data_IF_919627071547
#
_entry.id   IF_919627071547
#
_cell.length_a   1.000
_cell.length_b   1.000
_cell.length_c   1.000
_cell.angle_alpha   90.00
_cell.angle_beta   90.00
_cell.angle_gamma   90.00
#
_symmetry.space_group_name_H-M   'P 1'
#
loop_
_entity.id
_entity.type
_entity.pdbx_description
1 polymer ?
#
# COMPACT_ATOMS: atom_id res chain seq x y z
N UNK A 1 -33.22 13.10 63.97
CA UNK A 1 -32.93 12.15 62.28
C UNK A 1 -31.75 12.99 62.14
N UNK A 2 -30.70 13.35 62.08
CA UNK A 2 -29.46 14.20 62.01
C UNK A 2 -28.96 13.45 61.38
N UNK A 3 -28.71 12.36 60.67
CA UNK A 3 -27.38 11.76 60.36
C UNK A 3 -27.30 11.09 58.96
N UNK A 4 -28.58 10.99 58.59
CA UNK A 4 -29.00 9.84 57.40
C UNK A 4 -28.35 10.55 56.30
N UNK A 5 -29.01 12.67 55.94
CA UNK A 5 -28.54 12.89 55.08
C UNK A 5 -27.35 13.07 54.44
N UNK A 6 -26.34 13.13 55.44
CA UNK A 6 -24.84 13.60 54.77
C UNK A 6 -24.15 12.20 54.12
N UNK A 7 -24.77 10.95 54.42
CA UNK A 7 -24.45 9.53 54.74
C UNK A 7 -24.98 9.46 52.81
N UNK A 8 -26.07 9.58 52.62
CA UNK A 8 -26.66 9.57 50.83
C UNK A 8 -26.03 10.28 50.32
N UNK A 9 -25.83 11.81 50.59
CA UNK A 9 -24.51 12.63 49.35
C UNK A 9 -23.56 12.01 49.18
N UNK A 10 -22.48 11.31 50.24
CA UNK A 10 -21.63 11.21 49.82
C UNK A 10 -21.86 9.26 49.08
N UNK A 11 -22.63 8.60 49.21
CA UNK A 11 -22.95 7.80 48.73
C UNK A 11 -23.16 8.28 46.91
N UNK A 12 -24.09 9.33 46.88
CA UNK A 12 -24.11 10.15 45.67
C UNK A 12 -23.12 10.87 44.93
N UNK A 13 -22.05 11.25 45.72
CA UNK A 13 -20.86 11.81 45.25
C UNK A 13 -20.21 10.67 44.47
N UNK A 14 -20.37 9.25 45.94
CA UNK A 14 -18.96 8.42 44.74
C UNK A 14 -19.41 7.82 43.87
N UNK A 15 -21.31 6.90 43.22
CA UNK A 15 -21.28 6.81 42.55
C UNK A 15 -21.46 7.84 41.33
N UNK A 16 -21.54 8.93 41.72
CA UNK A 16 -21.34 10.20 40.12
C UNK A 16 -20.01 9.86 39.95
N UNK A 17 -18.88 10.14 40.74
CA UNK A 17 -17.65 9.94 40.73
C UNK A 17 -17.23 8.61 39.81
N UNK A 18 -17.66 7.54 40.15
CA UNK A 18 -17.14 6.74 39.38
C UNK A 18 -17.92 6.26 38.20
N UNK A 19 -19.28 6.77 37.83
CA UNK A 19 -19.51 7.20 36.36
C UNK A 19 -18.97 7.94 35.47
N UNK A 20 -18.15 9.18 36.18
CA UNK A 20 -17.47 9.96 35.43
C UNK A 20 -16.30 9.52 35.51
N UNK A 21 -15.55 8.56 36.04
CA UNK A 21 -14.32 7.99 35.84
C UNK A 21 -14.60 6.93 34.46
N UNK A 22 -15.74 6.11 34.66
CA UNK A 22 -15.96 5.30 33.25
C UNK A 22 -16.12 6.36 31.65
N UNK A 23 -16.11 7.77 32.13
CA UNK A 23 -16.15 8.27 30.83
C UNK A 23 -14.68 8.86 30.12
N UNK A 24 -14.17 8.22 30.52
CA UNK A 24 -12.05 8.26 30.29
C UNK A 24 -12.24 7.29 29.09
N UNK A 25 -13.19 6.62 28.60
CA UNK A 25 -13.34 5.64 27.72
C UNK A 25 -12.20 4.94 26.56
N UNK A 26 -11.85 4.49 26.20
CA UNK A 26 -10.53 4.30 25.21
C UNK A 26 -11.74 3.84 23.76
N UNK A 27 -11.61 5.32 22.86
CA UNK A 27 -12.41 4.97 21.57
C UNK A 27 -12.14 4.24 20.48
N UNK A 28 -10.75 4.00 20.76
CA UNK A 28 -10.13 2.45 19.44
C UNK A 28 -10.99 1.49 19.21
N UNK A 29 -11.75 1.00 20.05
CA UNK A 29 -12.70 -0.35 19.72
C UNK A 29 -13.87 0.02 18.83
N UNK A 30 -14.55 0.94 19.25
CA UNK A 30 -15.51 1.27 18.72
C UNK A 30 -15.09 2.10 17.14
N UNK A 31 -13.91 2.79 17.02
CA UNK A 31 -13.64 3.06 15.50
C UNK A 31 -13.11 1.91 14.81
N UNK A 32 -12.92 0.58 15.67
CA UNK A 32 -12.21 -0.13 14.92
C UNK A 32 -13.39 -1.00 14.01
N UNK A 33 -14.64 -1.41 15.01
CA UNK A 33 -15.85 -1.38 14.73
C UNK A 33 -16.42 -0.65 13.44
N UNK A 34 -16.40 0.30 13.49
CA UNK A 34 -16.98 1.25 12.76
C UNK A 34 -16.28 1.09 11.03
N UNK A 35 -14.51 0.77 11.25
CA UNK A 35 -13.97 0.75 9.72
C UNK A 35 -14.04 -0.85 9.53
N UNK A 36 -14.16 -1.87 10.12
CA UNK A 36 -14.58 -3.23 9.82
C UNK A 36 -15.72 -3.11 9.12
N UNK A 37 -17.05 -2.47 9.78
CA UNK A 37 -18.24 -2.57 8.93
C UNK A 37 -18.22 -1.63 7.64
N UNK A 38 -17.49 -0.35 7.38
CA UNK A 38 -17.71 0.16 6.23
C UNK A 38 -16.18 -0.06 5.55
N UNK A 39 -15.49 -0.93 5.66
CA UNK A 39 -14.74 -2.05 4.83
C UNK A 39 -15.36 -2.73 4.25
N UNK A 40 -16.52 -3.61 5.19
CA UNK A 40 -17.49 -4.86 4.73
C UNK A 40 -18.03 -4.34 2.79
N UNK A 41 -18.30 -3.09 3.40
CA UNK A 41 -19.58 -2.76 2.85
C UNK A 41 -18.81 -2.34 0.89
N UNK A 42 -17.81 -1.68 1.63
CA UNK A 42 -16.18 -1.37 0.66
C UNK A 42 -16.17 -2.23 -0.29
N UNK A 43 -15.61 -3.36 0.34
CA UNK A 43 -15.40 -4.60 -0.13
C UNK A 43 -16.61 -5.16 -1.23
N UNK A 44 -17.33 -5.27 -0.88
CA UNK A 44 -18.75 -5.88 -1.80
C UNK A 44 -18.77 -4.85 -2.63
N UNK A 45 -19.22 -3.18 -2.25
CA UNK A 45 -19.18 -2.55 -3.55
C UNK A 45 -18.23 -2.23 -4.67
N UNK A 46 -16.65 -2.82 -4.64
CA UNK A 46 -15.31 -3.23 -5.02
C UNK A 46 -15.96 -4.19 -6.52
N UNK A 47 -16.24 -5.62 -5.67
CA UNK A 47 -16.23 -6.92 -6.40
C UNK A 47 -17.53 -6.29 -7.10
N UNK A 48 -19.02 -6.00 -6.76
CA UNK A 48 -19.54 -5.58 -8.25
C UNK A 48 -18.90 -4.69 -9.15
N UNK A 49 -18.27 -3.58 -9.15
CA UNK A 49 -17.76 -2.23 -9.27
C UNK A 49 -16.62 -3.47 -10.62
N UNK A 50 -15.53 -4.19 -10.10
CA UNK A 50 -14.84 -4.77 -10.97
C UNK A 50 -15.66 -6.27 -11.64
N UNK A 51 -16.70 -6.73 -11.26
CA UNK A 51 -17.72 -7.95 -12.18
C UNK A 51 -18.38 -6.89 -12.99
N UNK A 52 -18.76 -5.34 -13.11
CA UNK A 52 -19.65 -4.84 -13.87
C UNK A 52 -18.61 -3.95 -14.86
N UNK A 53 -17.11 -4.37 -14.71
CA UNK A 53 -16.56 -3.84 -15.68
C UNK A 53 -16.41 -1.82 -15.54
N UNK A 54 -16.45 -1.42 -14.40
CA UNK A 54 -16.13 0.32 -13.90
C UNK A 54 -15.16 0.71 -13.49
N UNK A 55 -14.21 -0.17 -12.86
CA UNK A 55 -12.42 -0.03 -13.46
C UNK A 55 -11.80 -0.06 -14.46
N UNK A 56 -11.75 1.44 -14.71
CA UNK A 56 -10.67 1.85 -15.93
C UNK A 56 -9.93 0.97 -15.57
N UNK A 57 -9.05 0.66 -15.32
CA UNK A 57 -7.38 -0.34 -15.40
C UNK A 57 -7.76 -2.09 -15.25
N UNK A 58 -9.18 -2.02 -14.78
CA UNK A 58 -9.35 -3.24 -14.76
C UNK A 58 -9.75 -4.06 -16.02
N UNK A 59 -10.43 -2.71 -16.65
CA UNK A 59 -10.66 -3.36 -18.10
C UNK A 59 -9.73 -2.95 -19.19
N UNK A 60 -8.72 -2.29 -19.23
CA UNK A 60 -7.66 -2.26 -19.54
C UNK A 60 -6.81 -3.46 -19.34
N UNK A 61 -6.56 -3.62 -18.31
CA UNK A 61 -5.61 -5.29 -17.91
C UNK A 61 -6.44 -6.22 -18.54
N UNK A 62 -7.61 -6.63 -18.21
CA UNK A 62 -8.35 -7.40 -19.40
C UNK A 62 -8.37 -7.47 -20.92
N UNK A 63 -8.13 -6.64 -21.76
CA UNK A 63 -8.02 -6.41 -23.22
C UNK A 63 -6.77 -6.20 -23.31
N UNK A 64 -5.37 -5.72 -22.61
CA UNK A 64 -4.32 -5.85 -22.88
C UNK A 64 -3.99 -7.24 -22.76
N UNK A 65 -4.26 -8.15 -21.68
CA UNK A 65 -4.26 -9.31 -21.45
C UNK A 65 -4.69 -10.20 -23.03
N UNK A 66 -5.84 -10.05 -23.14
CA UNK A 66 -6.51 -10.85 -24.40
C UNK A 66 -5.42 -10.37 -25.45
N UNK A 67 -5.01 -9.32 -25.77
CA UNK A 67 -4.30 -8.95 -27.16
C UNK A 67 -2.94 -9.47 -27.09
N UNK A 68 -2.40 -9.12 -25.73
CA UNK A 68 -0.77 -9.78 -25.82
C UNK A 68 -0.88 -11.60 -25.62
N UNK A 69 -1.91 -12.16 -25.47
CA UNK A 69 -2.10 -13.49 -25.23
C UNK A 69 -2.30 -14.00 -26.89
N UNK A 70 -2.89 -13.31 -27.61
CA UNK A 70 -3.09 -13.90 -28.82
C UNK A 70 -1.79 -13.66 -29.92
N UNK A 71 -0.88 -12.95 -29.57
CA UNK A 71 0.87 -12.28 -30.20
C UNK A 71 1.74 -12.87 -29.61
N UNK A 72 1.94 -12.85 -28.27
CA UNK A 72 2.29 -13.98 -27.50
C UNK A 72 1.89 -14.94 -27.06
N UNK A 73 1.70 -16.44 -27.38
CA UNK A 73 1.07 -17.46 -27.20
C UNK A 73 2.17 -17.94 -25.93
N UNK A 74 3.45 -18.25 -25.93
CA UNK A 74 3.93 -19.00 -25.09
C UNK A 74 3.99 -18.37 -23.58
N UNK A 75 3.46 -16.79 -23.53
CA UNK A 75 3.27 -16.20 -21.81
C UNK A 75 2.10 -16.34 -21.44
N UNK A 76 0.92 -16.90 -22.54
CA UNK A 76 -0.14 -17.09 -22.28
C UNK A 76 -0.97 -17.56 -20.51
N UNK A 77 0.10 -18.38 -20.47
CA UNK A 77 -0.26 -18.79 -18.42
C UNK A 77 -0.24 -18.03 -17.89
N UNK A 78 1.50 -16.81 -18.17
CA UNK A 78 1.66 -15.72 -16.99
C UNK A 78 0.50 -14.66 -17.44
N UNK A 79 0.08 -14.33 -18.70
CA UNK A 79 -0.77 -13.35 -18.85
C UNK A 79 -2.24 -13.44 -18.17
N UNK A 80 -2.52 -14.48 -18.15
CA UNK A 80 -3.63 -15.14 -17.73
C UNK A 80 -4.32 -15.06 -16.45
N UNK A 81 -3.02 -15.45 -16.09
CA UNK A 81 -2.72 -14.72 -14.12
C UNK A 81 -2.93 -13.70 -13.84
N UNK A 82 -2.22 -12.69 -14.72
CA UNK A 82 -1.92 -11.17 -14.49
C UNK A 82 -3.70 -11.04 -14.96
N UNK A 83 -4.27 -11.43 -15.81
CA UNK A 83 -5.76 -10.87 -15.92
C UNK A 83 -6.52 -11.47 -15.05
N UNK A 84 -6.31 -11.61 -13.91
CA UNK A 84 -6.81 -12.54 -12.93
C UNK A 84 -7.34 -10.94 -11.64
N UNK A 85 -5.99 -10.23 -11.42
CA UNK A 85 -5.98 -8.94 -10.97
C UNK A 85 -7.44 -8.11 -11.38
N UNK A 86 -7.35 -8.08 -12.58
CA UNK A 86 -9.04 -7.49 -13.31
C UNK A 86 -10.12 -7.45 -12.30
N UNK A 87 -10.42 -8.66 -11.50
CA UNK A 87 -11.53 -9.51 -10.64
C UNK A 87 -11.29 -9.87 -9.49
N UNK A 88 -11.96 -10.15 -8.71
CA UNK A 88 -12.19 -10.87 -7.35
C UNK A 88 -11.26 -11.73 -7.10
N UNK A 89 -10.63 -12.54 -8.45
CA UNK A 89 -9.78 -13.39 -8.28
C UNK A 89 -7.96 -13.25 -8.55
N UNK A 90 -7.65 -12.08 -8.49
CA UNK A 90 -6.78 -11.39 -8.34
C UNK A 90 -6.03 -11.41 -6.49
N UNK A 91 -4.88 -11.83 -6.56
CA UNK A 91 -4.44 -12.19 -5.12
C UNK A 91 -4.40 -10.53 -4.75
N UNK A 92 -4.70 -9.68 -5.08
CA UNK A 92 -4.77 -7.80 -4.32
C UNK A 92 -5.93 -8.29 -3.89
N UNK A 93 -6.95 -8.40 -4.71
CA UNK A 93 -8.88 -8.39 -4.20
C UNK A 93 -8.34 -9.24 -2.96
N UNK A 94 -8.03 -10.75 -2.90
CA UNK A 94 -8.27 -12.23 -2.10
C UNK A 94 -7.26 -11.78 -1.02
N UNK A 95 -6.06 -11.18 -0.83
CA UNK A 95 -5.73 -10.42 0.06
C UNK A 95 -6.11 -9.50 0.76
N UNK A 96 -6.93 -8.92 0.29
CA UNK A 96 -7.65 -7.38 0.98
C UNK A 96 -8.84 -8.46 1.77
N UNK A 97 -9.82 -9.22 1.20
CA UNK A 97 -11.23 -10.19 1.85
C UNK A 97 -10.24 -10.84 2.88
N UNK A 98 -9.08 -11.55 2.83
CA UNK A 98 -8.66 -12.78 4.00
C UNK A 98 -8.11 -11.63 5.50
N UNK A 99 -7.58 -9.99 4.96
CA UNK A 99 -7.09 -9.21 6.15
C UNK A 99 -8.06 -8.76 6.42
N UNK A 100 -9.55 -8.47 5.62
CA UNK A 100 -10.39 -8.02 6.67
C UNK A 100 -10.97 -9.05 7.34
N UNK A 101 -10.89 -10.50 7.36
CA UNK A 101 -11.56 -11.34 7.96
C UNK A 101 -10.52 -11.50 9.48
N UNK A 102 -9.47 -11.30 9.08
CA UNK A 102 -8.59 -11.56 10.39
C UNK A 102 -8.50 -10.21 11.09
N UNK A 103 -8.72 -9.17 10.67
CA UNK A 103 -9.03 -7.60 11.37
C UNK A 103 -10.37 -7.98 12.51
N UNK A 104 -11.13 -9.37 12.75
CA UNK A 104 -12.12 -9.93 13.61
C UNK A 104 -11.49 -10.54 14.64
N UNK A 105 -10.03 -10.71 14.54
CA UNK A 105 -9.60 -11.46 15.36
C UNK A 105 -8.58 -10.42 16.04
N UNK A 106 -8.61 -9.89 17.24
CA UNK A 106 -7.44 -9.05 18.10
C UNK A 106 -6.56 -9.72 18.02
N UNK A 107 -6.43 -10.84 18.33
CA UNK A 107 -5.02 -12.09 18.81
C UNK A 107 -4.23 -11.92 17.44
N UNK A 108 -4.56 -11.57 16.52
CA UNK A 108 -3.66 -11.27 14.80
C UNK A 108 -2.88 -10.17 15.37
N UNK A 109 -3.22 -9.35 16.30
CA UNK A 109 -2.08 -7.89 16.03
C UNK A 109 -1.37 -7.76 17.95
N UNK A 110 -0.52 -7.12 18.02
CA UNK A 110 0.33 -6.98 18.87
C UNK A 110 -0.11 -6.03 19.77
N UNK A 111 -1.06 -4.98 19.66
CA UNK A 111 -1.68 -4.03 20.18
C UNK A 111 -3.19 -3.67 19.25
N UNK A 112 -3.92 -2.89 19.91
CA UNK A 112 -4.96 -1.94 19.85
C UNK A 112 -4.87 -0.87 18.32
N UNK A 113 -3.47 -0.54 18.55
CA UNK A 113 -2.95 0.41 18.05
C UNK A 113 -2.98 -0.01 16.15
N UNK A 114 -2.22 -1.17 16.16
CA UNK A 114 -2.07 -1.78 15.36
C UNK A 114 -2.58 -2.46 14.41
N UNK A 115 -4.08 -2.74 15.43
CA UNK A 115 -5.45 -3.27 15.03
C UNK A 115 -6.10 -1.94 14.31
N UNK A 116 -6.13 -0.83 14.59
CA UNK A 116 -6.59 0.96 14.70
C UNK A 116 -6.24 0.82 13.43
N UNK A 117 -4.62 0.92 13.04
CA UNK A 117 -3.99 1.16 11.66
C UNK A 117 -4.58 0.19 10.28
N UNK A 118 -4.50 -1.08 10.93
CA UNK A 118 -5.15 -1.98 9.95
C UNK A 118 -6.40 -2.14 9.53
N UNK A 119 -7.29 -1.59 10.26
CA UNK A 119 -8.75 -0.94 9.87
C UNK A 119 -8.94 -0.02 9.37
N UNK A 120 -8.14 1.18 9.31
CA UNK A 120 -7.95 2.21 8.51
C UNK A 120 -7.52 2.16 7.18
N UNK A 121 -6.54 1.30 6.81
CA UNK A 121 -5.54 0.74 5.77
C UNK A 121 -6.76 -0.20 4.99
N UNK A 122 -7.47 -0.66 5.79
CA UNK A 122 -8.29 -1.92 4.93
C UNK A 122 -9.04 -1.13 3.98
N UNK A 123 -10.02 0.38 5.26
CA UNK A 123 -10.80 0.67 4.62
C UNK A 123 -10.53 1.95 3.85
N UNK A 124 -9.02 2.43 3.07
CA UNK A 124 -8.60 2.97 2.06
C UNK A 124 -8.39 2.40 1.00
N UNK A 125 -7.85 1.08 1.31
CA UNK A 125 -7.42 0.27 -0.33
C UNK A 125 -8.56 -0.56 -0.51
N UNK A 126 -9.77 -0.36 0.05
CA UNK A 126 -11.17 -0.79 -0.46
C UNK A 126 -11.52 0.05 -1.20
N UNK A 127 -11.03 1.66 -1.25
CA UNK A 127 -11.56 2.40 -2.18
C UNK A 127 -11.34 2.40 -3.57
N UNK A 128 -12.67 1.99 -4.47
CA UNK A 128 -12.30 1.98 -6.05
C UNK A 128 -11.48 2.72 -6.60
N UNK A 129 -10.99 3.92 -6.41
CA UNK A 129 -10.14 4.81 -7.24
C UNK A 129 -8.95 4.37 -6.66
N UNK A 130 -8.32 4.36 -5.66
CA UNK A 130 -7.15 3.52 -4.82
C UNK A 130 -7.12 2.22 -5.61
N UNK A 131 -7.72 1.53 -5.70
CA UNK A 131 -7.39 0.20 -6.22
C UNK A 131 -7.23 -0.05 -7.60
N UNK A 132 -8.15 1.04 -8.52
CA UNK A 132 -7.69 1.51 -9.89
C UNK A 132 -6.63 1.60 -10.23
N UNK A 133 -5.79 2.52 -9.21
CA UNK A 133 -4.65 3.33 -9.44
C UNK A 133 -3.63 2.19 -9.20
N UNK A 134 -4.10 1.28 -8.24
CA UNK A 134 -2.99 0.33 -8.03
C UNK A 134 -3.14 -1.09 -8.94
N UNK A 135 -4.05 -0.90 -9.83
CA UNK A 135 -4.07 -1.82 -10.96
C UNK A 135 -3.61 -1.47 -12.24
N UNK A 136 -2.74 -0.37 -11.89
CA UNK A 136 -1.45 0.13 -13.10
C UNK A 136 -0.67 -0.50 -13.07
N UNK A 137 -0.07 -1.34 -12.28
CA UNK A 137 0.77 -2.10 -11.79
C UNK A 137 0.83 -2.95 -12.85
N UNK A 138 -0.23 -4.50 -12.87
CA UNK A 138 -0.27 -5.34 -13.57
C UNK A 138 -0.16 -4.89 -14.64
N UNK A 139 -1.04 -3.83 -15.31
CA UNK A 139 -1.24 -3.05 -16.82
C UNK A 139 -0.15 -2.95 -17.26
N UNK A 140 0.64 -2.14 -16.70
CA UNK A 140 2.13 -2.06 -17.25
C UNK A 140 2.68 -3.26 -17.23
N UNK A 141 2.88 -4.08 -16.43
CA UNK A 141 3.97 -5.59 -16.73
C UNK A 141 3.53 -5.85 -18.30
N UNK A 142 2.08 -6.00 -18.57
CA UNK A 142 1.28 -6.53 -19.92
C UNK A 142 1.80 -5.04 -20.73
N UNK A 143 1.59 -4.17 -20.64
CA UNK A 143 2.44 -3.18 -21.76
C UNK A 143 3.49 -3.17 -22.11
N UNK A 144 4.65 -4.02 -21.03
CA UNK A 144 6.02 -3.56 -21.17
C UNK A 144 6.46 -4.82 -22.05
N UNK A 145 5.41 -6.10 -21.82
CA UNK A 145 5.85 -7.35 -22.45
C UNK A 145 5.23 -7.08 -23.69
N UNK A 146 4.76 -6.37 -24.06
CA UNK A 146 4.14 -5.96 -25.09
C UNK A 146 5.19 -5.76 -26.40
N UNK A 147 6.74 -5.66 -26.04
CA UNK A 147 7.50 -4.66 -26.88
C UNK A 147 6.81 -3.24 -26.92
N UNK A 148 5.97 -2.48 -26.45
CA UNK A 148 5.85 -1.11 -27.13
C UNK A 148 4.35 -0.89 -27.76
N UNK A 149 3.76 -2.24 -28.27
CA UNK A 149 2.39 -2.41 -28.69
C UNK A 149 1.24 -1.48 -27.83
N UNK A 150 1.74 -1.49 -26.53
CA UNK A 150 0.08 -1.39 -25.44
C UNK A 150 1.00 -0.37 -24.96
N UNK A 151 0.23 0.92 -24.70
CA UNK A 151 1.20 2.17 -23.94
C UNK A 151 0.40 2.05 -22.38
N UNK A 152 1.58 2.15 -21.37
CA UNK A 152 1.19 2.51 -20.24
C UNK A 152 0.40 3.32 -19.85
N UNK A 153 -0.17 3.04 -18.48
CA UNK A 153 -0.79 3.56 -17.79
C UNK A 153 -0.54 4.09 -16.63
N UNK A 154 -1.00 5.52 -15.90
CA UNK A 154 -0.97 5.70 -14.64
C UNK A 154 0.58 5.89 -14.27
N UNK A 155 1.69 6.06 -15.58
CA UNK A 155 3.21 6.10 -15.25
C UNK A 155 3.93 6.59 -16.52
N UNK A 156 4.82 7.43 -16.49
CA UNK A 156 5.73 7.47 -17.67
C UNK A 156 6.26 6.37 -18.77
N UNK A 157 6.67 6.32 -19.56
CA UNK A 157 7.64 4.98 -20.68
C UNK A 157 8.63 4.73 -19.55
N UNK A 158 8.61 2.99 -19.98
CA UNK A 158 9.97 2.53 -19.04
C UNK A 158 11.19 3.41 -18.90
N UNK A 159 11.35 3.64 -20.32
CA UNK A 159 12.90 4.56 -20.94
C UNK A 159 13.04 5.54 -20.06
N UNK A 160 11.69 6.86 -19.62
CA UNK A 160 12.21 7.68 -19.02
C UNK A 160 11.60 7.48 -17.97
N UNK A 161 11.43 6.18 -16.84
CA UNK A 161 11.30 6.09 -15.58
C UNK A 161 12.73 5.76 -15.28
N UNK A 162 13.26 4.81 -16.50
CA UNK A 162 14.50 4.12 -15.85
C UNK A 162 15.78 5.58 -15.74
N UNK A 163 15.29 6.30 -17.13
CA UNK A 163 16.25 7.47 -16.85
C UNK A 163 16.00 8.61 -15.62
N UNK A 164 14.85 8.69 -15.35
CA UNK A 164 14.52 9.64 -13.92
C UNK A 164 14.69 9.25 -12.80
N UNK A 165 15.01 7.88 -12.75
CA UNK A 165 15.42 7.47 -11.37
C UNK A 165 17.34 7.15 -11.10
N UNK A 166 17.72 7.38 -12.21
CA UNK A 166 19.01 6.39 -12.36
C UNK A 166 19.25 5.24 -12.28
N UNK A 167 17.94 4.64 -12.50
CA UNK A 167 17.66 3.07 -12.73
C UNK A 167 18.06 2.44 -12.91
N UNK A 168 17.42 0.90 -13.13
CA UNK A 168 17.85 0.02 -14.09
C UNK A 168 16.68 -1.06 -14.60
N UNK A 169 16.68 -1.26 -15.82
CA UNK A 169 15.89 -2.19 -16.39
C UNK A 169 15.75 -3.42 -15.58
N UNK A 170 15.02 -4.05 -14.90
CA UNK A 170 14.77 -5.15 -14.17
C UNK A 170 14.03 -6.19 -15.13
N UNK A 171 13.65 -5.70 -16.16
CA UNK A 171 12.44 -6.47 -16.93
C UNK A 171 10.98 -6.12 -17.03
N UNK A 172 10.38 -6.87 -17.69
CA UNK A 172 8.80 -7.15 -17.06
C UNK A 172 8.50 -7.61 -15.79
N UNK A 173 7.62 -7.22 -15.33
CA UNK A 173 7.10 -7.83 -13.72
C UNK A 173 7.90 -7.11 -12.53
N UNK A 174 8.99 -5.91 -12.89
CA UNK A 174 9.58 -5.11 -11.74
C UNK A 174 8.53 -4.56 -11.05
N UNK A 175 7.33 -3.62 -11.81
CA UNK A 175 6.65 -3.48 -11.12
C UNK A 175 6.10 -3.92 -9.86
N UNK A 176 5.62 -5.55 -9.77
CA UNK A 176 5.49 -6.02 -9.12
C UNK A 176 6.08 -6.92 -8.04
N UNK A 177 7.51 -6.38 -8.12
CA UNK A 177 8.02 -6.69 -6.73
C UNK A 177 8.33 -6.53 -5.79
N UNK A 178 8.47 -6.93 -4.53
CA UNK A 178 8.23 -6.38 -3.24
C UNK A 178 6.16 -6.09 -2.93
N UNK A 179 6.07 -6.61 -3.83
CA UNK A 179 4.34 -6.51 -3.79
C UNK A 179 3.64 -7.94 -3.06
N UNK A 180 3.36 -8.45 -1.62
CA UNK A 180 2.93 -9.72 -1.41
C UNK A 180 2.16 -10.43 -1.80
N UNK A 181 1.32 -9.56 -2.45
CA UNK A 181 0.59 -10.39 -3.51
C UNK A 181 1.06 -11.45 -4.40
N UNK A 182 2.55 -11.03 -5.27
CA UNK A 182 2.79 -11.71 -5.87
C UNK A 182 3.93 -12.61 -5.62
N UNK A 183 4.47 -12.26 -4.58
CA UNK A 183 5.88 -12.99 -4.29
C UNK A 183 6.37 -12.58 -2.68
N UNK A 184 7.81 -13.05 -2.33
CA UNK A 184 8.33 -12.63 -1.23
C UNK A 184 9.70 -12.36 -1.69
N UNK A 185 10.16 -11.84 -0.39
CA UNK A 185 11.86 -11.62 -0.61
C UNK A 185 12.44 -12.85 0.66
N UNK A 186 13.32 -13.72 -0.05
CA UNK A 186 13.67 -14.53 0.26
C UNK A 186 15.36 -14.69 0.51
N UNK A 187 16.01 -14.97 1.39
CA UNK A 187 17.67 -15.15 1.64
C UNK A 187 17.88 -16.33 1.78
N UNK A 188 18.99 -16.47 0.68
CA UNK A 188 19.89 -18.03 0.64
C UNK A 188 20.48 -17.58 1.72
N UNK A 189 21.80 -18.79 1.76
CA UNK A 189 22.87 -19.13 2.35
C UNK A 189 24.22 -18.36 2.43
N UNK A 190 23.81 -17.61 1.47
CA UNK A 190 25.00 -16.56 1.46
C UNK A 190 24.50 -15.10 2.07
N UNK A 191 23.55 -15.01 2.80
CA UNK A 191 22.98 -13.92 2.99
C UNK A 191 22.26 -12.98 2.04
N UNK A 192 22.48 -13.27 0.83
CA UNK A 192 21.73 -12.52 0.04
C UNK A 192 20.28 -12.25 -0.40
N UNK A 193 19.40 -11.42 -0.80
CA UNK A 193 17.82 -11.04 -0.24
C UNK A 193 17.43 -10.89 -2.14
N UNK A 194 16.78 -12.33 -2.83
CA UNK A 194 16.31 -12.15 -3.59
C UNK A 194 14.64 -12.11 -3.76
N UNK A 195 14.05 -11.49 -4.89
CA UNK A 195 12.53 -11.93 -4.99
C UNK A 195 12.22 -13.36 -5.35
N UNK A 196 10.93 -13.82 -4.77
CA UNK A 196 10.89 -15.06 -5.17
C UNK A 196 9.26 -14.74 -5.32
N UNK A 197 9.10 -15.41 -6.81
CA UNK A 197 7.82 -15.10 -6.99
C UNK A 197 7.19 -16.23 -6.60
N UNK A 198 5.70 -16.17 -6.37
CA UNK A 198 4.17 -17.26 -5.95
C UNK A 198 3.89 -17.85 -7.28
N UNK A 199 3.53 -18.88 -7.66
CA UNK A 199 2.88 -19.99 -8.48
C UNK A 199 3.09 -19.75 -10.05
N UNK A 200 2.54 -19.47 -10.56
CA UNK A 200 2.23 -18.95 -11.85
C UNK A 200 3.33 -17.52 -12.15
N UNK A 201 3.44 -16.94 -11.12
CA UNK A 201 4.51 -15.64 -11.26
C UNK A 201 5.50 -16.23 -11.59
N UNK A 202 5.80 -17.04 -11.32
CA UNK A 202 7.20 -18.21 -11.33
C UNK A 202 7.91 -18.06 -12.68
N UNK A 203 7.18 -17.80 -13.72
CA UNK A 203 7.13 -17.81 -14.90
C UNK A 203 8.29 -16.31 -15.45
N UNK A 204 7.65 -15.42 -14.18
CA UNK A 204 8.88 -14.19 -14.38
C UNK A 204 10.57 -14.27 -14.55
N UNK A 205 10.56 -15.40 -13.69
CA UNK A 205 11.76 -15.80 -13.09
C UNK A 205 12.39 -16.40 -14.06
N UNK A 206 11.50 -17.61 -14.87
CA UNK A 206 11.83 -18.17 -15.91
C UNK A 206 12.05 -18.22 -17.28
N UNK A 207 11.10 -16.92 -18.13
CA UNK A 207 11.44 -16.86 -18.98
C UNK A 207 12.02 -15.14 -18.87
N UNK A 208 12.21 -14.72 -18.03
CA UNK A 208 13.00 -13.50 -18.10
C UNK A 208 14.56 -13.82 -17.65
N UNK A 209 14.81 -14.65 -17.05
CA UNK A 209 15.93 -15.69 -16.59
C UNK A 209 16.50 -14.66 -15.51
N UNK A 210 16.25 -13.76 -15.12
CA UNK A 210 17.01 -12.89 -14.49
C UNK A 210 16.39 -12.55 -12.34
N UNK A 211 17.27 -13.16 -11.61
CA UNK A 211 17.02 -12.82 -10.31
C UNK A 211 17.09 -11.59 -9.84
N UNK A 212 16.01 -11.17 -8.83
CA UNK A 212 15.97 -9.61 -8.57
C UNK A 212 16.77 -9.70 -7.41
N UNK A 213 17.97 -9.23 -6.83
CA UNK A 213 18.15 -8.94 -5.79
C UNK A 213 17.66 -7.82 -4.62
N UNK A 214 17.23 -7.90 -4.16
CA UNK A 214 17.31 -6.67 -3.05
C UNK A 214 18.15 -5.27 -2.87
N UNK A 215 19.48 -5.73 -3.06
CA UNK A 215 20.34 -4.63 -2.79
C UNK A 215 20.50 -3.75 -4.44
N UNK A 216 20.39 -4.74 -5.55
CA UNK A 216 20.48 -3.73 -6.73
C UNK A 216 18.87 -3.36 -7.02
N UNK A 217 18.04 -4.21 -6.95
CA UNK A 217 16.64 -3.37 -6.91
C UNK A 217 16.23 -2.24 -5.76
N UNK A 218 16.66 -2.42 -4.94
CA UNK A 218 15.96 -1.38 -4.06
C UNK A 218 16.90 -0.15 -4.06
N UNK A 219 17.71 0.15 -5.20
CA UNK A 219 18.10 1.11 -5.02
C UNK A 219 18.03 1.70 -6.56
N UNK A 220 18.20 1.13 -7.70
CA UNK A 220 17.42 1.48 -9.09
C UNK A 220 15.80 0.63 -9.57
N UNK A 221 15.39 0.63 -8.67
CA UNK A 221 13.66 0.39 -9.13
C UNK A 221 13.44 1.09 -9.55
N UNK A 222 12.38 1.43 -10.78
CA UNK A 222 11.42 2.19 -11.71
C UNK A 222 10.40 2.57 -10.38
N UNK A 223 9.30 3.22 -11.05
CA UNK A 223 7.98 3.88 -10.38
C UNK A 223 7.11 2.45 -10.12
N UNK A 224 6.18 2.18 -9.02
CA UNK A 224 5.23 1.44 -8.98
C UNK A 224 4.43 1.66 -7.94
N UNK A 225 3.18 1.79 -8.73
CA UNK A 225 2.09 2.45 -7.52
C UNK A 225 2.37 1.20 -6.48
N UNK A 226 2.50 0.27 -5.82
CA UNK A 226 2.52 -0.03 -4.81
C UNK A 226 3.39 0.51 -3.77
N UNK A 227 5.07 0.24 -4.62
CA UNK A 227 6.01 0.41 -3.58
C UNK A 227 5.97 2.43 -3.57
N UNK A 228 5.55 3.34 -4.24
CA UNK A 228 5.67 4.45 -4.42
C UNK A 228 4.51 4.85 -3.65
N UNK A 229 3.42 4.81 -3.32
CA UNK A 229 2.24 5.37 -2.96
C UNK A 229 1.20 4.45 -2.14
N UNK A 230 1.04 2.92 -2.50
CA UNK A 230 0.45 1.81 -2.28
C UNK A 230 0.44 1.29 -1.18
N UNK A 231 1.71 1.25 -0.41
CA UNK A 231 2.72 0.10 -0.32
C UNK A 231 1.70 -0.28 1.44
N UNK A 232 1.48 1.07 2.25
CA UNK A 232 1.12 0.57 3.52
C UNK A 232 -0.43 0.21 3.37
N UNK A 233 -1.57 0.45 2.64
CA UNK A 233 -2.22 0.14 2.15
C UNK A 233 -2.89 -1.60 2.68
N UNK A 234 -1.88 -2.17 1.36
CA UNK A 234 -2.09 -2.77 0.23
C UNK A 234 -0.97 -4.07 1.24
N UNK A 235 -0.08 -3.51 2.34
CA UNK A 235 0.74 -5.00 3.00
C UNK A 235 0.21 -4.83 4.85
N UNK A 236 0.41 -6.67 4.55
CA UNK A 236 -0.86 -6.65 5.79
C UNK A 236 0.84 -6.22 7.32
N UNK A 237 0.07 -6.45 8.24
CA UNK A 237 1.00 -5.96 9.77
C UNK A 237 2.21 -7.06 9.81
N UNK A 238 2.02 -8.24 9.42
CA UNK A 238 2.54 -9.38 9.41
C UNK A 238 3.66 -9.50 8.09
N UNK A 239 2.90 -8.95 6.65
CA UNK A 239 3.94 -8.91 5.87
C UNK A 239 4.89 -7.58 5.90
N UNK A 240 4.49 -6.48 6.73
CA UNK A 240 4.86 -5.45 6.82
C UNK A 240 6.34 -5.90 7.51
N UNK A 241 6.04 -6.64 8.96
CA UNK A 241 7.66 -7.25 9.64
C UNK A 241 8.14 -8.16 8.87
N UNK A 242 7.75 -8.50 8.13
CA UNK A 242 8.49 -9.61 6.76
C UNK A 242 9.50 -8.98 6.23
N UNK A 243 8.68 -7.86 5.68
CA UNK A 243 9.58 -7.04 4.86
C UNK A 243 10.85 -5.81 5.51
N UNK A 244 10.30 -5.69 7.07
CA UNK A 244 11.41 -5.05 7.72
C UNK A 244 12.53 -5.48 8.36
N UNK A 245 11.81 -6.71 8.62
CA UNK A 245 13.39 -7.86 8.87
C UNK A 245 14.24 -7.97 7.37
N UNK A 246 13.84 -8.35 6.58
CA UNK A 246 14.64 -7.98 5.33
C UNK A 246 15.42 -6.95 5.12
N UNK A 247 14.98 -5.69 5.28
CA UNK A 247 15.36 -4.39 5.34
C UNK A 247 16.42 -3.99 6.17
N UNK A 248 16.31 -4.75 7.29
CA UNK A 248 17.13 -4.51 8.45
C UNK A 248 18.32 -5.27 8.05
N UNK A 249 18.17 -6.51 7.95
CA UNK A 249 19.32 -7.64 7.80
C UNK A 249 20.12 -6.85 6.55
N UNK A 250 19.46 -6.25 5.16
CA UNK A 250 20.50 -6.01 4.07
C UNK A 250 21.06 -4.83 4.82
N UNK A 251 20.55 -3.79 5.14
CA UNK A 251 20.80 -2.91 6.10
C UNK A 251 22.22 -2.72 6.81
N UNK A 252 22.03 -4.12 7.43
CA UNK A 252 23.47 -4.70 8.47
C UNK A 252 24.47 -5.32 7.91
N UNK A 253 24.05 -5.76 6.72
CA UNK A 253 24.78 -6.51 5.75
C UNK A 253 25.94 -5.47 4.86
N UNK A 254 25.03 -4.01 4.37
CA UNK A 254 25.44 -3.39 3.74
C UNK A 254 26.38 -2.74 4.43
N UNK A 255 26.70 -2.06 5.47
CA UNK A 255 27.17 -1.40 6.93
C UNK A 255 28.29 -2.10 7.07
N UNK A 256 28.18 -3.44 7.16
CA UNK A 256 29.62 -4.45 7.37
C UNK A 256 30.50 -4.73 6.36
N UNK A 257 29.93 -4.07 5.23
CA UNK A 257 30.70 -3.96 3.48
C UNK A 257 31.46 -3.17 3.63
N UNK A 258 30.87 -1.52 4.22
CA UNK A 258 31.43 -0.37 4.38
C UNK A 258 30.81 0.20 2.63
N UNK A 259 29.33 0.22 2.68
CA UNK A 259 28.97 0.35 1.54
C UNK A 259 27.65 1.37 2.06
N UNK A 260 27.13 2.18 1.34
CA UNK A 260 25.97 3.00 1.46
C UNK A 260 24.65 2.37 1.26
N UNK A 261 23.74 1.75 2.13
CA UNK A 261 22.60 1.00 1.72
C UNK A 261 21.58 2.55 1.33
N UNK A 262 21.03 1.78 0.46
CA UNK A 262 19.99 2.69 -0.14
C UNK A 262 18.27 2.07 -0.02
N UNK A 263 17.54 2.59 0.64
CA UNK A 263 16.23 2.25 0.99
C UNK A 263 15.13 2.25 -0.04
N UNK A 264 14.88 0.99 -0.37
CA UNK A 264 13.95 1.18 -1.53
C UNK A 264 12.72 1.82 -1.37
N UNK A 265 12.46 2.62 0.27
CA UNK A 265 11.34 3.05 0.36
C UNK A 265 11.15 4.69 1.20
N UNK A 266 12.68 4.45 1.13
CA UNK A 266 13.15 6.31 1.54
C UNK A 266 12.34 7.84 0.98
N UNK A 267 12.08 6.63 -0.52
CA UNK A 267 11.99 8.28 -1.32
C UNK A 267 11.05 7.33 -2.43
N UNK A 268 9.97 8.36 -3.02
CA UNK A 268 9.09 7.95 -4.01
C UNK A 268 10.03 8.38 -5.25
N UNK A 269 9.57 7.14 -6.42
CA UNK A 269 10.42 7.32 -7.59
C UNK A 269 9.67 7.91 -8.21
N UNK A 270 10.23 8.44 -9.50
CA UNK A 270 10.01 9.51 -10.33
C UNK A 270 9.42 8.85 -11.26
N UNK A 271 7.79 9.27 -11.75
CA UNK A 271 7.16 8.22 -12.77
C UNK A 271 5.58 8.45 -12.74
N UNK A 272 4.66 8.64 -11.70
CA UNK A 272 3.57 8.47 -11.64
C UNK A 272 3.03 10.08 -12.34
N UNK A 273 1.69 9.23 -13.57
CA UNK A 273 0.86 10.28 -14.20
C UNK A 273 -0.52 10.15 -13.43
N UNK A 274 -1.35 10.93 -13.71
CA UNK A 274 -2.90 11.18 -13.87
C UNK A 274 -3.16 10.10 -12.61
N UNK A 275 -2.78 10.43 -11.86
CA UNK A 275 -2.86 9.66 -10.31
C UNK A 275 -4.32 10.41 -10.06
N UNK A 276 -5.12 9.59 -9.00
CA UNK A 276 -6.53 9.93 -8.34
C UNK A 276 -6.18 11.11 -7.53
N UNK A 277 -6.72 11.53 -6.99
CA UNK A 277 -6.73 13.03 -6.21
C UNK A 277 -6.24 12.32 -4.83
N UNK A 278 -7.05 10.48 -4.67
CA UNK A 278 -6.60 10.23 -3.54
C UNK A 278 -5.52 9.69 -3.07
N UNK A 279 -5.25 8.83 -4.59
CA UNK A 279 -3.73 8.24 -4.69
C UNK A 279 -2.60 9.65 -3.91
N UNK A 280 -2.80 10.70 -4.86
CA UNK A 280 -2.15 12.19 -4.58
C UNK A 280 -1.67 12.51 -3.38
N UNK A 281 -2.97 12.41 -2.76
CA UNK A 281 -3.28 12.90 -1.18
C UNK A 281 -2.43 11.96 -0.05
N UNK A 282 -1.90 10.69 -0.34
CA UNK A 282 -1.56 9.62 0.56
C UNK A 282 -0.26 10.58 1.36
N UNK A 283 0.06 10.18 2.62
CA UNK A 283 1.13 10.71 3.13
C UNK A 283 2.42 9.93 2.58
N UNK A 284 3.40 11.11 2.63
CA UNK A 284 4.82 11.11 1.77
C UNK A 284 5.26 9.74 2.90
N UNK A 285 6.07 8.88 2.30
CA UNK A 285 6.70 7.74 2.71
C UNK A 285 7.59 7.88 4.25
N UNK A 286 7.90 8.58 4.37
CA UNK A 286 8.89 9.80 5.35
C UNK A 286 8.18 10.05 6.64
N UNK A 287 6.78 9.66 6.67
CA UNK A 287 6.26 10.22 7.89
C UNK A 287 6.00 9.32 8.53
N UNK A 288 6.87 8.28 9.42
CA UNK A 288 6.52 7.09 10.23
C UNK A 288 7.11 8.11 11.34
N UNK A 289 7.50 8.57 11.93
CA UNK A 289 7.46 9.53 12.89
C UNK A 289 7.19 10.86 13.08
N UNK A 290 5.71 11.29 12.50
CA UNK A 290 5.30 12.29 12.88
C UNK A 290 3.62 11.89 12.06
N UNK A 291 2.86 11.15 13.12
CA UNK A 291 1.62 11.05 12.76
C UNK A 291 0.78 12.14 12.21
N UNK A 292 0.80 12.40 10.88
CA UNK A 292 -0.41 13.21 10.69
C UNK A 292 -1.86 12.40 10.41
N UNK A 293 -2.00 12.12 11.09
CA UNK A 293 -3.61 11.41 11.59
C UNK A 293 -4.61 11.65 10.15
N UNK A 294 -4.86 10.96 9.67
CA UNK A 294 -5.99 11.10 8.82
C UNK A 294 -7.34 12.24 8.76
N UNK A 295 -7.34 12.97 8.56
CA UNK A 295 -8.15 14.01 8.46
C UNK A 295 -9.33 13.26 7.77
N UNK A 296 -10.40 12.57 8.39
CA UNK A 296 -11.75 12.65 8.06
C UNK A 296 -12.27 13.74 7.40
N UNK A 297 -13.38 14.24 6.66
CA UNK A 297 -13.95 15.42 6.30
C UNK A 297 -14.92 15.30 6.75
N UNK A 298 -15.20 14.33 7.85
CA UNK A 298 -16.51 14.33 8.75
C UNK A 298 -16.46 14.55 10.22
N UNK A 299 -15.36 15.51 10.76
CA UNK A 299 -14.76 16.15 12.03
C UNK A 299 -14.79 18.18 11.21
N UNK A 300 -16.05 18.42 11.29
CA UNK A 300 -16.44 19.55 10.94
C UNK A 300 -16.46 20.40 12.32
N UNK A 301 -15.45 20.55 13.24
CA UNK A 301 -15.71 21.50 13.91
C UNK A 301 -14.56 22.79 14.41
N UNK A 302 -14.70 23.71 14.72
CA UNK A 302 -13.87 25.23 15.29
C UNK A 302 -12.35 25.29 14.92
N UNK A 303 -11.98 26.16 14.05
CA UNK A 303 -10.86 27.20 14.24
C UNK A 303 -9.37 26.91 15.01
N UNK A 304 -8.44 26.48 14.11
CA UNK A 304 -7.22 26.70 14.17
C UNK A 304 -6.52 26.82 12.74
N UNK A 305 -6.39 28.10 12.52
CA UNK A 305 -5.27 28.51 11.22
C UNK A 305 -3.97 28.72 11.72
N UNK A 306 -3.33 27.85 10.80
CA UNK A 306 -1.99 27.83 11.21
C UNK A 306 -1.43 27.85 10.00
N UNK A 307 -1.05 29.19 9.31
CA UNK A 307 -0.13 29.40 7.91
C UNK A 307 1.23 30.15 8.39
N UNK A 308 2.18 28.94 8.04
CA UNK A 308 3.14 28.83 8.19
C UNK A 308 3.60 28.68 6.61
N UNK A 309 3.21 30.03 5.36
CA UNK A 309 3.44 29.39 4.06
C UNK A 309 4.69 30.21 4.08
N UNK A 310 6.09 29.55 4.27
CA UNK A 310 7.45 30.15 3.67
C UNK A 310 7.95 30.04 2.04
N UNK A 311 7.15 31.30 1.66
CA UNK A 311 7.47 31.71 0.38
C UNK A 311 8.30 33.20 0.19
N UNK A 312 9.43 32.54 0.47
CA UNK A 312 10.35 33.75 0.10
C UNK A 312 11.64 33.19 -0.82
N UNK A 313 11.39 33.25 -2.38
CA UNK A 313 12.33 33.30 -3.63
C UNK A 313 12.38 34.84 -3.99
N UNK A 314 13.12 35.65 -3.34
CA UNK A 314 13.65 37.01 -4.08
C UNK A 314 14.36 36.81 -5.21
N UNK A 315 14.08 37.28 -6.09
CA UNK A 315 14.38 37.10 -7.48
C UNK A 315 15.06 38.67 -7.41
N UNK A 316 16.24 39.28 -7.54
CA UNK A 316 17.17 40.20 -7.80
C UNK A 316 17.59 40.32 -8.90
N UNK A 317 16.75 41.15 -9.70
CA UNK A 317 17.44 42.12 -10.60
C UNK A 317 17.16 43.63 -10.63
N UNK A 318 18.43 44.01 -11.46
CA UNK A 318 18.66 45.61 -11.16
C UNK A 318 20.33 45.18 -10.22
N UNK A 319 21.25 45.88 -11.84
CA UNK A 319 21.54 46.83 -12.62
C UNK A 319 22.28 46.25 -13.50
#
# INVERSE_FOLDING_TARGET
MNGMLPRILGILFVIVSSLVLAGCGDDRPEQIQKYQQLSQQRLGQLATMLEDKQLRNANLLNQYSQILARSKPDLKPLIDELAKDAGSQGPMYQSLERRLKELNDSSNFIDVDQQLDEAQNLYQALDPSLYNDLLSDPVNVIADMSNGALARVNSISKEASVLANGGEDFGPGSQLVGNPGYGSWQTNSSGTSFWAWYGMYAMFSNVFNRPIGYDRWSSRRGYSYYNDVGRYRYTSPKQASHQNSTFEREKKRFSSQGKRFQSPYAKTRTGATSLSKQSSSAPAVNTAGNRSKFRSNYSKDSSFRNSNSRTSRGVSRGK
#
